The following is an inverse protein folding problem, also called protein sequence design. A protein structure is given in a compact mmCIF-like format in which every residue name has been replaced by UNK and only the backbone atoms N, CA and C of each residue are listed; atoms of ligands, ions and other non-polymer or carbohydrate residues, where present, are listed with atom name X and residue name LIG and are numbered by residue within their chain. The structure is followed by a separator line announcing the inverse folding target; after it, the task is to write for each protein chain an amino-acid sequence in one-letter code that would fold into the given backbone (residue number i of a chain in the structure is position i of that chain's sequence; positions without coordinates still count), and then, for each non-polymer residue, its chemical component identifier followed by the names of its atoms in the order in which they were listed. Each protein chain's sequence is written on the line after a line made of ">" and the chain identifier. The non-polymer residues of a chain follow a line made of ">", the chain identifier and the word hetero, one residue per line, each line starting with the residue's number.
data_IF_208413668925
#
_entry.id   IF_208413668925
#
_cell.length_a   1.000
_cell.length_b   1.000
_cell.length_c   1.000
_cell.angle_alpha   90.00
_cell.angle_beta   90.00
_cell.angle_gamma   90.00
#
_symmetry.space_group_name_H-M   'P 1'
#
loop_
_entity.id
_entity.type
_entity.pdbx_description
1 polymer ?
#
# COMPACT_ATOMS: atom_id res chain seq x y z
N UNK A 1 -6.21 -11.49 17.69
CA UNK A 1 -5.60 -10.71 17.38
C UNK A 1 -4.00 -11.69 17.05
N UNK A 2 -3.76 -11.45 16.11
CA UNK A 2 -2.44 -12.29 15.55
C UNK A 2 -1.76 -11.19 14.80
N UNK A 3 -0.25 -11.96 14.62
CA UNK A 3 0.89 -11.34 14.22
C UNK A 3 0.90 -11.44 12.89
N UNK A 4 1.17 -10.64 11.90
CA UNK A 4 0.96 -10.81 10.42
C UNK A 4 2.23 -9.89 9.42
N UNK A 5 2.50 -10.81 8.76
CA UNK A 5 4.08 -10.16 8.07
C UNK A 5 3.32 -10.46 6.37
N UNK A 6 3.36 -8.94 6.25
CA UNK A 6 2.80 -8.63 4.40
C UNK A 6 4.26 -8.60 3.81
N UNK A 7 4.59 -9.34 2.54
CA UNK A 7 5.69 -9.01 2.22
C UNK A 7 5.43 -8.11 0.65
N UNK A 8 5.68 -6.97 0.10
CA UNK A 8 5.82 -6.46 -0.81
C UNK A 8 4.85 -5.06 -0.70
N UNK A 9 4.63 -4.28 -0.84
CA UNK A 9 4.17 -2.47 -0.71
C UNK A 9 3.30 -2.48 -1.66
N UNK A 10 2.90 -3.41 -2.73
CA UNK A 10 1.96 -3.17 -4.21
C UNK A 10 0.73 -3.29 -3.74
N UNK A 11 -0.24 -2.68 -4.41
CA UNK A 11 -1.44 -2.38 -4.26
C UNK A 11 -2.00 -3.63 -3.62
N UNK A 12 -2.22 -5.08 -3.83
CA UNK A 12 -2.94 -6.46 -2.84
C UNK A 12 -2.14 -6.18 -1.52
N UNK A 13 -0.34 -5.69 -1.45
CA UNK A 13 0.16 -5.73 -0.04
C UNK A 13 -0.32 -4.75 0.75
N UNK A 14 -0.57 -3.79 0.63
CA UNK A 14 -0.96 -2.51 1.02
C UNK A 14 -2.89 -2.55 1.31
N UNK A 15 -3.54 -3.32 0.59
CA UNK A 15 -4.76 -3.77 0.62
C UNK A 15 -4.62 -4.73 2.23
N UNK A 16 -3.86 -5.44 1.96
CA UNK A 16 -4.13 -6.75 2.76
C UNK A 16 -3.82 -6.21 4.41
N UNK A 17 -3.18 -5.27 3.98
CA UNK A 17 -2.37 -4.71 5.44
C UNK A 17 -3.29 -3.49 6.00
N UNK A 18 -3.69 -2.99 5.61
CA UNK A 18 -4.69 -1.92 5.71
C UNK A 18 -6.08 -2.67 6.51
N UNK A 19 -6.57 -3.74 5.50
CA UNK A 19 -7.87 -4.71 5.80
C UNK A 19 -7.52 -5.15 6.98
N UNK A 20 -6.00 -5.84 7.37
CA UNK A 20 -5.77 -6.37 8.61
C UNK A 20 -5.67 -5.68 10.13
N UNK A 21 -4.77 -4.71 9.59
CA UNK A 21 -4.37 -3.66 10.74
C UNK A 21 -5.84 -2.77 11.00
N UNK A 22 -7.08 -2.64 10.39
CA UNK A 22 -8.33 -2.19 11.14
C UNK A 22 -8.97 -3.15 11.63
N UNK A 23 -8.70 -4.57 11.49
CA UNK A 23 -9.15 -5.72 12.26
C UNK A 23 -8.38 -6.03 13.71
N UNK A 24 -7.77 -5.26 13.70
CA UNK A 24 -7.22 -5.50 15.25
C UNK A 24 -5.69 -6.39 15.23
N UNK A 25 -5.34 -6.63 14.12
CA UNK A 25 -4.22 -7.19 13.52
C UNK A 25 -2.99 -6.83 13.92
N UNK A 26 -1.62 -6.91 14.47
CA UNK A 26 -0.49 -6.61 14.07
C UNK A 26 -0.21 -6.75 13.16
N UNK A 27 0.68 -6.04 12.18
CA UNK A 27 0.77 -6.05 10.58
C UNK A 27 2.38 -5.63 10.90
N UNK A 28 3.43 -6.18 10.13
CA UNK A 28 4.45 -5.95 9.45
C UNK A 28 4.23 -5.93 8.45
N UNK A 29 4.40 -4.44 7.30
CA UNK A 29 4.78 -4.85 6.06
C UNK A 29 6.15 -4.64 5.88
N UNK A 30 6.72 -6.11 5.11
CA UNK A 30 8.02 -5.66 4.36
C UNK A 30 8.10 -5.22 2.99
N UNK A 31 8.49 -4.42 2.51
CA UNK A 31 8.85 -3.49 0.95
C UNK A 31 10.57 -3.45 0.96
N UNK A 32 11.10 -4.50 -0.26
CA UNK A 32 12.19 -4.13 -0.55
C UNK A 32 12.91 -2.61 -1.10
N UNK A 33 11.73 -2.10 -1.60
CA UNK A 33 12.08 -0.94 -2.50
C UNK A 33 12.42 0.84 -1.00
N UNK A 34 11.98 0.19 0.22
CA UNK A 34 11.93 0.97 1.53
C UNK A 34 10.89 1.94 0.72
N UNK A 35 10.95 2.94 2.47
CA UNK A 35 9.43 3.37 2.97
C UNK A 35 9.28 4.13 1.70
N UNK A 36 7.98 4.70 1.91
CA UNK A 36 7.61 5.81 0.77
C UNK A 36 8.01 7.08 1.46
N UNK A 37 8.41 8.16 0.70
CA UNK A 37 9.30 9.34 1.28
C UNK A 37 8.11 10.21 1.95
N UNK A 38 8.62 11.15 2.74
CA UNK A 38 7.69 12.25 3.27
C UNK A 38 6.92 12.96 2.46
N UNK A 39 6.00 14.04 2.43
CA UNK A 39 5.04 14.24 1.88
C UNK A 39 3.92 13.82 1.29
N UNK A 40 3.37 12.83 1.92
CA UNK A 40 2.14 12.01 1.28
C UNK A 40 2.27 12.22 -0.08
N UNK A 41 0.91 11.57 -0.50
CA UNK A 41 0.43 11.08 -1.91
C UNK A 41 1.25 11.72 -3.25
N UNK A 42 1.22 12.62 -3.39
CA UNK A 42 1.74 13.48 -4.94
C UNK A 42 2.97 13.22 -4.57
N UNK A 43 4.10 13.28 -3.18
CA UNK A 43 5.05 12.67 -3.25
C UNK A 43 5.82 11.40 -3.43
N UNK A 44 4.59 10.50 -2.66
CA UNK A 44 4.73 9.61 -3.05
C UNK A 44 4.97 8.99 -4.71
N UNK A 45 3.80 9.60 -5.17
CA UNK A 45 4.19 9.42 -7.14
C UNK A 45 4.99 9.92 -7.71
N UNK A 46 5.39 11.21 -7.21
CA UNK A 46 6.53 11.58 -7.78
C UNK A 46 7.92 11.17 -7.78
N UNK A 47 8.07 10.54 -6.37
CA UNK A 47 9.19 10.44 -5.88
C UNK A 47 9.86 9.11 -5.37
N UNK A 48 8.53 8.61 -5.20
CA UNK A 48 9.06 7.11 -4.67
C UNK A 48 9.38 5.99 -5.41
N UNK A 49 11.02 5.75 -5.54
CA UNK A 49 11.67 4.85 -6.40
C UNK A 49 11.40 3.57 -5.92
N UNK A 50 10.43 2.93 -6.91
CA UNK A 50 10.18 1.07 -6.30
C UNK A 50 10.12 0.63 -7.63
N UNK A 51 11.75 0.14 -7.91
CA UNK A 51 12.15 -0.86 -8.84
C UNK A 51 11.78 -2.11 -9.38
N UNK A 52 10.60 -2.70 -8.34
CA UNK A 52 10.09 -3.70 -7.95
C UNK A 52 8.77 -3.50 -9.03
N UNK A 53 8.18 -2.58 -9.00
CA UNK A 53 6.83 -1.77 -9.47
C UNK A 53 7.65 -1.00 -10.62
N UNK A 54 7.74 -1.46 -12.00
CA UNK A 54 7.84 -0.74 -12.90
C UNK A 54 6.96 0.87 -13.68
N UNK A 55 5.83 0.12 -13.56
CA UNK A 55 4.88 0.71 -13.17
C UNK A 55 4.41 1.72 -12.26
N UNK A 56 4.53 2.04 -11.39
CA UNK A 56 4.43 2.88 -10.09
C UNK A 56 4.02 4.20 -10.58
N UNK A 57 4.59 4.72 -11.65
CA UNK A 57 4.23 5.70 -11.99
C UNK A 57 3.23 6.13 -13.28
N UNK A 58 2.77 4.96 -13.64
CA UNK A 58 1.72 4.66 -14.31
C UNK A 58 0.47 4.71 -14.47
N UNK A 59 -0.71 5.28 -14.33
CA UNK A 59 -1.92 5.76 -13.62
C UNK A 59 -2.50 4.46 -13.65
N UNK A 60 -2.98 3.41 -12.71
CA UNK A 60 -3.43 3.08 -12.09
C UNK A 60 -4.38 3.45 -11.61
N UNK A 61 -5.71 3.50 -12.09
CA UNK A 61 -6.80 4.33 -11.15
C UNK A 61 -7.45 3.33 -10.83
N UNK A 62 -8.28 3.41 -9.26
CA UNK A 62 -9.68 2.47 -8.46
C UNK A 62 -10.73 3.11 -8.88
N UNK A 63 -11.71 2.64 -9.47
CA UNK A 63 -13.14 3.10 -9.90
C UNK A 63 -13.60 3.60 -8.20
N UNK A 64 -14.93 4.19 -8.14
CA UNK A 64 -15.13 4.71 -7.19
C UNK A 64 -15.72 3.70 -6.08
N UNK A 65 -16.36 2.24 -6.95
CA UNK A 65 -16.29 1.21 -6.22
C UNK A 65 -15.46 0.66 -5.77
N UNK A 66 -14.32 0.86 -6.31
CA UNK A 66 -12.73 0.18 -5.43
C UNK A 66 -12.28 1.27 -4.79
N UNK A 67 -12.03 2.08 -4.52
CA UNK A 67 -11.81 3.46 -3.54
C UNK A 67 -12.97 3.19 -2.23
N UNK A 68 -14.14 3.28 -2.53
CA UNK A 68 -15.02 2.97 -1.34
C UNK A 68 -14.91 1.26 -0.49
N UNK A 69 -14.90 0.84 -1.06
CA UNK A 69 -14.45 -0.59 -0.37
C UNK A 69 -12.78 -0.17 0.41
N UNK A 70 -11.96 0.41 -0.23
CA UNK A 70 -11.14 0.63 0.53
C UNK A 70 -10.85 1.75 1.65
N UNK A 71 -11.85 2.37 1.45
CA UNK A 71 -11.89 3.40 2.86
C UNK A 71 -13.08 2.49 3.98
N UNK A 72 -13.61 1.68 3.64
CA UNK A 72 -14.72 1.15 4.52
C UNK A 72 -13.74 0.00 5.09
N UNK A 73 -12.99 -0.62 4.90
CA UNK A 73 -11.82 -1.71 5.28
C UNK A 73 -10.76 -1.07 6.16
#
# INVERSE_FOLDING_TARGET
>A
MADIVVLGAGVAGLGLAAFAARRGHRVTLVERDGPPPEGGADAEVADWERRGVPHARQGHALLGLGISVLRQE
#
